data_IF_049785257274
#
_entry.id   IF_049785257274
#
_cell.length_a   1.000
_cell.length_b   1.000
_cell.length_c   1.000
_cell.angle_alpha   90.00
_cell.angle_beta   90.00
_cell.angle_gamma   90.00
#
_symmetry.space_group_name_H-M   'P 1'
#
loop_
_entity.id
_entity.type
_entity.pdbx_description
1 polymer ?
#
# COMPACT_ATOMS: atom_id res chain seq x y z
N UNK A 1 31.22 -41.24 -19.37
CA UNK A 1 30.57 -40.86 -20.28
C UNK A 1 28.93 -41.01 -19.10
N UNK A 2 28.76 -42.15 -18.40
CA UNK A 2 27.63 -42.56 -17.78
C UNK A 2 27.81 -41.87 -16.32
N UNK A 3 28.70 -41.85 -15.67
CA UNK A 3 29.27 -41.12 -14.18
C UNK A 3 29.25 -39.17 -14.68
N UNK A 4 29.92 -38.76 -15.56
CA UNK A 4 29.56 -37.12 -15.82
C UNK A 4 28.31 -36.62 -16.21
N UNK A 5 27.42 -37.52 -16.60
CA UNK A 5 26.06 -36.64 -17.09
C UNK A 5 24.72 -37.41 -15.23
N UNK A 6 25.36 -38.17 -14.71
CA UNK A 6 24.94 -38.75 -13.36
C UNK A 6 25.54 -37.33 -12.34
N UNK A 7 26.39 -36.86 -12.04
CA UNK A 7 26.60 -35.97 -11.59
C UNK A 7 25.89 -34.43 -12.03
N UNK A 8 25.96 -34.22 -13.72
CA UNK A 8 25.73 -33.66 -13.97
C UNK A 8 23.80 -33.05 -13.61
N UNK A 9 23.34 -34.60 -13.50
CA UNK A 9 21.68 -34.33 -13.16
C UNK A 9 21.77 -34.04 -11.83
N UNK A 10 22.65 -34.81 -11.13
CA UNK A 10 22.72 -34.57 -9.51
C UNK A 10 22.84 -33.15 -9.23
N UNK A 11 24.02 -32.24 -10.17
CA UNK A 11 23.47 -31.22 -9.63
C UNK A 11 22.89 -30.04 -10.18
N UNK A 12 22.05 -30.61 -11.20
CA UNK A 12 21.30 -29.29 -11.52
C UNK A 12 19.87 -29.48 -10.62
N UNK A 13 19.79 -31.06 -10.43
CA UNK A 13 18.45 -31.37 -8.90
C UNK A 13 18.47 -30.42 -7.56
N UNK A 14 20.28 -30.38 -7.03
CA UNK A 14 20.39 -29.66 -6.31
C UNK A 14 20.33 -28.04 -6.19
N UNK A 15 20.35 -27.81 -7.60
CA UNK A 15 20.24 -26.69 -7.64
C UNK A 15 18.51 -25.98 -7.96
N UNK A 16 17.90 -26.78 -8.26
CA UNK A 16 16.36 -26.84 -8.11
C UNK A 16 15.35 -27.22 -6.79
N UNK A 17 16.52 -27.63 -6.22
CA UNK A 17 15.74 -27.61 -4.86
C UNK A 17 15.70 -27.05 -3.80
N UNK A 18 17.01 -25.22 -4.32
CA UNK A 18 17.04 -24.58 -3.44
C UNK A 18 15.75 -23.07 -3.84
N UNK A 19 14.61 -23.38 -4.41
CA UNK A 19 13.57 -22.70 -5.04
C UNK A 19 13.38 -23.14 -3.90
N UNK A 20 12.86 -23.20 -2.09
CA UNK A 20 11.80 -23.21 -1.64
C UNK A 20 10.96 -22.18 -1.74
N UNK A 21 9.93 -21.97 -1.92
CA UNK A 21 8.83 -20.83 -2.07
C UNK A 21 9.24 -19.91 -0.26
N UNK A 22 10.77 -18.63 -0.01
CA UNK A 22 10.52 -18.56 0.92
C UNK A 22 9.57 -17.37 0.69
N UNK A 23 7.98 -17.74 1.50
CA UNK A 23 7.55 -16.79 1.65
C UNK A 23 7.43 -16.20 2.75
N UNK A 24 7.68 -14.65 3.07
CA UNK A 24 7.87 -13.80 4.27
C UNK A 24 6.92 -13.93 5.39
N UNK A 25 7.57 -14.40 6.65
CA UNK A 25 6.63 -14.01 7.95
C UNK A 25 7.37 -13.43 8.81
N UNK A 26 6.79 -13.12 9.67
CA UNK A 26 7.21 -12.73 11.38
C UNK A 26 8.65 -13.21 11.65
N UNK A 27 8.94 -14.31 11.13
CA UNK A 27 10.11 -15.83 11.73
C UNK A 27 11.64 -15.32 11.03
N UNK A 28 11.29 -15.04 9.65
CA UNK A 28 12.54 -15.01 8.32
C UNK A 28 12.17 -13.74 8.22
N UNK A 29 12.38 -12.59 8.55
CA UNK A 29 12.46 -11.30 8.10
C UNK A 29 14.00 -10.75 8.00
N UNK A 30 14.86 -11.75 9.06
CA UNK A 30 16.12 -11.15 8.80
C UNK A 30 16.83 -12.15 7.60
N UNK A 31 16.70 -12.76 7.32
CA UNK A 31 17.06 -14.06 6.50
C UNK A 31 16.58 -13.74 5.20
N UNK A 32 15.47 -13.19 4.94
CA UNK A 32 15.21 -11.90 3.94
C UNK A 32 15.78 -10.93 3.28
N UNK A 33 16.21 -10.08 4.60
CA UNK A 33 16.83 -9.19 4.89
C UNK A 33 18.40 -9.05 4.31
N UNK A 34 18.92 -10.22 4.52
CA UNK A 34 20.18 -11.09 4.09
C UNK A 34 20.57 -11.31 2.60
N UNK A 35 19.18 -11.94 2.46
CA UNK A 35 19.01 -12.52 0.79
C UNK A 35 18.85 -11.31 -0.39
N UNK A 36 18.57 -9.80 0.11
CA UNK A 36 18.37 -9.31 -0.90
C UNK A 36 19.67 -8.18 -1.18
N UNK A 37 19.38 -8.19 -2.86
CA UNK A 37 20.22 -7.66 -2.99
C UNK A 37 20.68 -5.92 -3.00
N UNK A 38 21.42 -5.70 -3.02
CA UNK A 38 21.44 -4.21 -2.70
C UNK A 38 20.18 -3.15 -3.93
N UNK A 39 20.33 -3.02 -4.88
CA UNK A 39 19.23 -3.31 -5.94
C UNK A 39 17.43 -3.20 -5.57
N UNK A 40 17.52 -4.51 -4.80
CA UNK A 40 16.07 -4.90 -4.51
C UNK A 40 15.57 -4.10 -3.22
N UNK A 41 16.53 -3.99 -2.18
CA UNK A 41 17.18 -3.15 -1.13
C UNK A 41 16.52 -1.64 -1.57
N UNK A 42 16.74 -0.73 -2.56
CA UNK A 42 16.74 0.30 -2.99
C UNK A 42 15.69 0.38 -3.63
N UNK A 43 14.67 -0.39 -4.31
CA UNK A 43 13.72 -0.64 -4.51
C UNK A 43 12.15 -0.70 -3.70
N UNK A 44 12.65 -1.24 -2.86
CA UNK A 44 11.34 -1.48 -1.67
C UNK A 44 11.50 0.03 -1.16
N UNK A 45 12.68 0.70 -0.88
CA UNK A 45 12.60 1.63 -0.13
C UNK A 45 12.13 3.09 -0.93
N UNK A 46 12.48 2.73 -2.42
CA UNK A 46 11.78 4.25 -3.27
C UNK A 46 10.60 3.60 -3.56
N UNK A 47 10.24 2.63 -3.36
CA UNK A 47 8.63 2.09 -4.37
C UNK A 47 8.82 2.73 -5.62
N UNK A 48 7.54 2.39 -6.51
CA UNK A 48 7.05 2.02 -7.53
C UNK A 48 6.61 3.68 -8.08
N UNK A 49 7.27 4.32 -9.44
CA UNK A 49 7.52 5.48 -10.19
C UNK A 49 6.51 4.47 -11.16
N UNK A 50 5.19 4.57 -10.99
CA UNK A 50 4.83 3.78 -12.50
C UNK A 50 3.95 4.62 -13.14
N UNK A 51 3.84 4.39 -14.61
CA UNK A 51 2.93 4.98 -15.17
C UNK A 51 1.70 4.41 -14.76
N UNK A 52 0.82 5.55 -15.25
CA UNK A 52 -0.41 4.89 -14.26
C UNK A 52 -1.43 4.94 -15.24
N UNK A 53 -2.09 4.25 -15.93
CA UNK A 53 -3.21 4.21 -17.04
C UNK A 53 -4.40 4.58 -15.93
N UNK A 54 -4.56 6.20 -15.85
CA UNK A 54 -6.07 7.02 -15.98
C UNK A 54 -5.80 8.05 -17.00
N UNK A 55 -6.97 8.66 -17.11
CA UNK A 55 -6.95 10.00 -17.20
C UNK A 55 -7.06 11.34 -16.60
N UNK A 56 -6.87 11.11 -15.10
CA UNK A 56 -7.15 12.08 -14.11
C UNK A 56 -5.67 12.62 -13.98
N UNK A 57 -5.28 13.80 -14.33
CA UNK A 57 -4.31 14.81 -13.94
C UNK A 57 -3.92 14.73 -12.38
N UNK A 58 -3.92 13.31 -11.43
CA UNK A 58 -4.10 13.52 -10.28
C UNK A 58 -3.09 14.45 -9.85
N UNK A 59 -3.02 15.68 -8.52
CA UNK A 59 -2.08 16.20 -8.56
C UNK A 59 -1.40 16.45 -7.36
N UNK A 60 -1.47 14.95 -6.84
CA UNK A 60 -0.82 14.17 -5.66
C UNK A 60 -1.08 12.81 -5.97
N UNK A 61 -0.57 11.90 -5.68
CA UNK A 61 -0.52 10.42 -5.35
C UNK A 61 -1.02 9.96 -6.52
N UNK A 62 -0.10 9.42 -7.43
CA UNK A 62 -0.65 8.75 -8.76
C UNK A 62 0.83 8.19 -9.48
N UNK A 63 0.99 7.13 -7.89
CA UNK A 63 2.14 6.36 -7.85
C UNK A 63 2.46 4.86 -8.33
N UNK A 64 0.94 4.20 -8.33
CA UNK A 64 0.64 2.65 -8.41
C UNK A 64 0.38 2.41 -9.59
N UNK A 65 0.88 0.98 -10.23
CA UNK A 65 -0.06 0.14 -11.37
C UNK A 65 -0.75 -0.30 -11.21
N UNK A 66 -0.75 -1.17 -9.75
CA UNK A 66 -2.00 -1.62 -9.47
C UNK A 66 -3.05 -1.35 -8.70
N UNK A 67 -2.93 0.28 -8.00
CA UNK A 67 -4.24 0.68 -8.38
C UNK A 67 -4.48 1.81 -8.67
N UNK A 68 -4.87 2.53 -9.90
CA UNK A 68 -4.79 3.11 -9.91
C UNK A 68 -5.25 4.88 -9.16
N UNK A 69 -4.45 5.64 -9.05
CA UNK A 69 -4.71 6.57 -8.07
C UNK A 69 -4.61 6.41 -6.74
N UNK A 70 -4.02 5.38 -6.19
CA UNK A 70 -3.44 5.10 -5.40
C UNK A 70 -2.11 6.04 -4.70
N UNK A 71 -2.09 6.48 -3.80
CA UNK A 71 -0.91 7.30 -3.24
C UNK A 71 0.83 6.77 -3.79
N UNK A 72 0.84 5.81 -2.87
CA UNK A 72 1.86 4.93 -3.38
C UNK A 72 1.99 3.32 -3.77
N UNK A 73 2.81 2.92 -4.18
CA UNK A 73 3.11 1.42 -3.63
C UNK A 73 4.84 1.11 -3.78
N UNK A 74 5.00 0.15 -3.08
CA UNK A 74 5.99 -0.46 -2.44
C UNK A 74 6.50 -1.66 -3.34
N UNK A 75 7.52 -2.24 -3.86
CA UNK A 75 7.56 -3.34 -4.85
C UNK A 75 7.63 -4.09 -4.30
N UNK A 76 7.19 -5.65 -4.25
CA UNK A 76 7.58 -6.62 -4.36
C UNK A 76 8.70 -7.39 -4.99
N UNK A 77 8.99 -8.45 -3.58
CA UNK A 77 10.14 -8.92 -3.96
C UNK A 77 10.01 -10.51 -4.24
N UNK A 78 9.63 -10.96 -5.57
CA UNK A 78 8.77 -12.23 -6.03
C UNK A 78 9.69 -13.69 -5.80
N UNK A 79 11.34 -13.37 -5.50
CA UNK A 79 11.54 -14.43 -5.39
C UNK A 79 12.24 -14.90 -4.02
N UNK A 80 11.63 -13.69 -2.71
CA UNK A 80 11.40 -14.08 -1.77
C UNK A 80 10.21 -14.33 -0.90
N UNK A 81 9.23 -13.87 -1.57
CA UNK A 81 8.42 -13.82 -1.30
C UNK A 81 7.19 -12.56 -0.56
N UNK A 82 8.23 -11.48 -1.29
CA UNK A 82 7.33 -10.33 -0.22
C UNK A 82 6.58 -9.88 -1.31
N UNK A 83 5.57 -9.24 -0.72
CA UNK A 83 4.50 -9.23 -1.78
C UNK A 83 5.07 -7.61 -2.22
N UNK A 84 3.73 -7.00 -3.17
CA UNK A 84 3.84 -5.71 -3.49
C UNK A 84 2.71 -5.03 -2.18
N UNK A 85 2.89 -3.64 -1.75
CA UNK A 85 2.35 -3.38 -0.51
C UNK A 85 1.57 -1.70 -1.21
N UNK A 86 0.59 -1.26 -1.19
CA UNK A 86 -0.60 -0.15 -1.82
C UNK A 86 -0.88 0.39 -0.67
N UNK A 87 -0.69 1.71 -1.10
CA UNK A 87 -0.66 2.59 0.05
C UNK A 87 -1.58 3.68 -0.97
N UNK A 88 -2.57 3.64 -0.09
CA UNK A 88 -4.59 4.63 -0.49
C UNK A 88 -4.12 6.08 0.16
N UNK A 89 -4.21 7.21 -0.17
CA UNK A 89 -4.26 8.30 0.25
C UNK A 89 -5.63 8.25 0.94
N UNK A 90 -6.61 8.84 1.84
CA UNK A 90 -7.97 9.75 2.81
C UNK A 90 -8.37 9.12 3.55
N UNK A 91 -7.66 10.72 4.75
CA UNK A 91 -8.36 10.84 5.76
C UNK A 91 -9.83 10.72 5.72
N UNK A 92 -10.73 11.49 4.61
CA UNK A 92 -11.67 11.40 4.36
C UNK A 92 -12.55 9.86 3.69
N UNK A 93 -11.86 9.39 3.28
CA UNK A 93 -12.28 8.12 2.31
C UNK A 93 -11.05 7.92 1.66
N UNK A 94 -11.38 6.38 1.00
CA UNK A 94 -10.47 5.89 0.03
C UNK A 94 -10.23 6.67 -1.19
N UNK A 95 -9.23 7.24 -1.59
CA UNK A 95 -8.52 8.40 -2.86
C UNK A 95 -8.41 7.21 -3.82
N UNK A 96 -8.82 6.35 -4.70
CA UNK A 96 -8.77 5.85 -6.16
C UNK A 96 -8.80 6.63 -7.82
N UNK A 97 -8.36 6.60 -8.43
CA UNK A 97 -8.98 6.86 -9.97
C UNK A 97 -10.44 6.51 -10.15
N UNK A 98 -11.05 7.57 -10.35
CA UNK A 98 -12.70 7.05 -10.95
C UNK A 98 -12.49 6.37 -12.35
N UNK A 99 -12.24 6.41 -13.03
CA UNK A 99 -11.50 6.41 -14.57
C UNK A 99 -10.22 5.38 -14.88
N UNK A 100 -10.32 4.80 -15.99
CA UNK A 100 -9.28 4.12 -16.24
C UNK A 100 -9.38 3.63 -17.59
N UNK A 101 -8.16 4.01 -18.46
CA UNK A 101 -8.39 4.23 -19.99
C UNK A 101 -9.04 2.81 -20.73
N UNK A 102 -8.74 1.54 -19.98
CA UNK A 102 -8.78 -0.12 -20.66
C UNK A 102 -10.61 -0.48 -20.25
N UNK A 103 -11.14 0.17 -18.75
CA UNK A 103 -12.18 -0.20 -18.36
C UNK A 103 -13.11 0.60 -18.11
N UNK A 104 -14.49 0.74 -19.38
CA UNK A 104 -15.89 1.42 -19.44
C UNK A 104 -16.64 1.25 -17.93
N UNK A 105 -15.84 1.57 -16.86
CA UNK A 105 -16.62 1.64 -15.23
C UNK A 105 -15.90 2.77 -14.79
N UNK A 106 -16.83 3.23 -14.30
CA UNK A 106 -16.47 4.26 -12.86
C UNK A 106 -16.30 3.59 -11.58
N UNK A 107 -15.24 3.86 -10.82
CA UNK A 107 -14.87 3.94 -10.03
C UNK A 107 -15.62 4.61 -8.67
N UNK A 108 -16.61 4.33 -8.04
CA UNK A 108 -16.87 4.98 -6.87
C UNK A 108 -15.97 4.99 -5.09
N UNK A 109 -15.47 6.27 -4.25
CA UNK A 109 -15.73 5.85 -3.24
C UNK A 109 -16.34 6.73 -2.55
N UNK A 110 -16.48 6.17 -1.23
CA UNK A 110 -17.31 7.07 -0.26
C UNK A 110 -16.63 8.42 0.08
N UNK A 111 -17.09 9.51 0.57
CA UNK A 111 -16.73 10.61 0.90
C UNK A 111 -17.27 10.98 2.17
N UNK A 112 -16.43 10.50 3.67
CA UNK A 112 -16.67 10.88 4.94
C UNK A 112 -16.83 12.09 4.94
N UNK A 113 -16.83 12.77 6.75
CA UNK A 113 -17.13 13.46 7.14
C UNK A 113 -15.61 13.85 7.50
N UNK A 114 -14.69 15.10 7.20
CA UNK A 114 -13.94 15.52 7.73
C UNK A 114 -13.59 14.91 9.50
N UNK A 115 -12.36 14.79 9.61
CA UNK A 115 -12.09 14.44 11.11
C UNK A 115 -12.58 15.70 12.07
N UNK A 116 -12.49 16.61 12.12
CA UNK A 116 -12.95 17.63 12.80
C UNK A 116 -14.63 17.97 12.88
N UNK A 117 -15.41 17.35 11.74
CA UNK A 117 -16.61 17.14 11.88
C UNK A 117 -17.17 15.81 12.81
N UNK A 118 -15.93 15.07 12.48
CA UNK A 118 -16.42 13.12 13.60
C UNK A 118 -16.18 13.55 15.01
N UNK A 119 -15.23 14.61 15.02
CA UNK A 119 -14.76 14.83 16.62
C UNK A 119 -15.45 15.81 17.07
N UNK A 120 -15.90 16.73 16.82
CA UNK A 120 -17.62 17.32 16.79
C UNK A 120 -18.95 16.32 17.49
N UNK A 121 -18.76 15.41 17.07
CA UNK A 121 -19.67 14.47 17.40
C UNK A 121 -19.67 13.85 18.75
N UNK A 122 -18.48 13.61 19.36
CA UNK A 122 -18.07 13.03 20.52
C UNK A 122 -18.48 11.60 20.98
N UNK A 123 -18.66 10.87 19.44
CA UNK A 123 -19.50 9.90 19.00
C UNK A 123 -17.92 9.00 18.59
N UNK A 124 -17.52 8.26 19.51
CA UNK A 124 -16.25 7.06 19.57
C UNK A 124 -16.69 6.19 19.04
N UNK A 125 -18.26 5.42 18.95
CA UNK A 125 -18.83 4.51 18.84
C UNK A 125 -18.64 4.91 17.18
N UNK A 126 -19.30 6.17 16.57
CA UNK A 126 -19.33 6.48 15.31
C UNK A 126 -18.23 6.45 14.14
N UNK A 127 -17.25 7.08 14.97
CA UNK A 127 -16.25 7.51 14.25
C UNK A 127 -15.39 5.86 14.29
N UNK A 128 -15.33 4.90 14.98
CA UNK A 128 -14.92 3.51 14.55
C UNK A 128 -16.24 3.05 13.63
N UNK A 129 -16.90 3.28 13.71
CA UNK A 129 -18.14 2.59 12.25
C UNK A 129 -17.71 3.18 10.85
N UNK A 130 -17.40 4.51 10.84
CA UNK A 130 -16.49 5.10 9.81
C UNK A 130 -14.96 4.12 9.43
N UNK A 131 -14.60 4.30 10.49
CA UNK A 131 -12.95 3.69 10.26
C UNK A 131 -13.01 2.28 9.39
N UNK A 132 -13.92 1.24 9.93
CA UNK A 132 -14.54 0.16 9.71
C UNK A 132 -14.87 0.38 7.91
N UNK A 133 -15.69 0.93 7.48
CA UNK A 133 -16.78 1.31 6.08
C UNK A 133 -15.30 1.66 5.30
N UNK A 134 -14.27 2.14 6.07
CA UNK A 134 -12.83 2.94 5.40
C UNK A 134 -11.90 2.26 4.77
N UNK A 135 -11.86 0.95 5.54
CA UNK A 135 -11.14 -0.50 6.09
C UNK A 135 -11.57 -1.13 5.15
N UNK A 136 -12.72 -1.39 5.30
CA UNK A 136 -13.39 -2.21 4.09
C UNK A 136 -13.36 -1.95 2.92
N UNK A 137 -13.68 -0.76 2.18
CA UNK A 137 -13.55 -0.40 0.97
C UNK A 137 -11.88 0.22 0.76
N UNK A 138 -11.57 0.01 1.49
CA UNK A 138 -9.77 0.46 1.20
C UNK A 138 -9.40 -1.16 0.39
N UNK A 139 -9.68 -2.34 1.70
CA UNK A 139 -9.71 -3.68 1.28
C UNK A 139 -10.07 -4.18 -0.29
N UNK A 140 -11.65 -3.45 -0.62
CA UNK A 140 -12.22 -3.99 -1.68
C UNK A 140 -11.36 -3.69 -2.66
N UNK A 141 -10.61 -2.30 -2.83
CA UNK A 141 -9.81 -1.84 -3.57
C UNK A 141 -8.47 -2.25 -3.95
N UNK A 142 -7.84 -3.17 -3.60
CA UNK A 142 -6.84 -3.79 -3.10
C UNK A 142 -5.76 -2.28 -2.60
N UNK A 143 -6.10 -1.94 -1.69
CA UNK A 143 -5.14 -0.99 -0.60
C UNK A 143 -4.67 -1.83 0.75
N UNK A 144 -3.67 -2.12 1.03
CA UNK A 144 -3.40 -2.69 1.88
C UNK A 144 -2.99 -1.64 3.07
N UNK A 145 -2.44 -0.43 2.77
CA UNK A 145 -2.26 0.71 3.62
C UNK A 145 -2.71 1.75 3.42
N UNK A 146 -3.83 2.35 4.18
CA UNK A 146 -4.55 2.96 4.09
C UNK A 146 -3.77 4.48 4.98
N UNK A 147 -3.59 5.76 4.24
CA UNK A 147 -2.92 7.10 4.96
C UNK A 147 -3.41 7.45 5.44
N UNK A 148 -4.78 7.62 6.72
CA UNK A 148 -5.88 8.22 7.46
C UNK A 148 -5.54 7.27 9.18
N UNK A 149 -6.10 7.53 10.35
CA UNK A 149 -6.85 9.34 9.95
C UNK A 149 -5.51 10.26 10.05
N UNK A 150 -5.93 11.17 9.73
CA UNK A 150 -4.85 12.56 10.07
C UNK A 150 -5.02 13.09 11.41
N UNK A 151 -3.92 12.09 11.98
CA UNK A 151 -3.85 12.55 13.52
C UNK A 151 -2.96 13.62 14.13
N UNK A 152 -2.98 14.75 13.42
CA UNK A 152 -2.07 15.53 13.84
C UNK A 152 -2.90 16.75 14.31
N UNK A 153 -2.32 17.80 14.92
CA UNK A 153 -3.01 18.42 16.03
C UNK A 153 -3.24 20.32 14.97
N UNK A 154 -3.94 20.99 16.09
CA UNK A 154 -4.47 22.16 15.01
C UNK A 154 -3.20 23.03 15.79
N UNK A 155 -2.22 23.28 15.20
CA UNK A 155 -1.17 24.22 15.84
C UNK A 155 -0.95 25.66 15.46
N UNK A 156 -1.69 26.14 14.50
CA UNK A 156 -2.04 27.46 13.89
C UNK A 156 -3.37 27.70 12.91
N UNK A 157 -3.96 28.20 13.55
CA UNK A 157 -5.24 28.32 12.88
C UNK A 157 -5.31 29.05 11.43
N UNK A 158 -4.52 29.55 10.94
CA UNK A 158 -4.02 29.74 9.43
C UNK A 158 -3.51 28.63 8.48
N UNK A 159 -3.12 27.81 9.31
CA UNK A 159 -3.32 25.82 8.21
C UNK A 159 -3.69 25.70 7.74
N UNK A 160 -3.68 25.31 6.39
CA UNK A 160 -4.92 24.66 5.69
C UNK A 160 -5.19 23.20 5.53
N UNK A 161 -4.90 22.83 6.41
CA UNK A 161 -5.04 21.62 6.80
C UNK A 161 -5.74 20.88 7.84
N UNK A 162 -6.09 22.12 8.60
CA UNK A 162 -6.94 22.15 10.15
C UNK A 162 -7.86 21.39 9.69
N UNK A 163 -8.66 21.26 8.69
CA UNK A 163 -10.07 20.70 8.64
C UNK A 163 -9.66 19.20 8.19
N UNK A 164 -8.53 18.50 8.36
CA UNK A 164 -8.58 17.05 8.23
C UNK A 164 -7.76 16.70 9.49
N UNK A 165 -7.87 17.49 10.67
CA UNK A 165 -7.22 17.16 11.75
C UNK A 165 -8.32 17.13 12.82
N UNK A 166 -8.27 16.10 13.93
CA UNK A 166 -9.43 15.94 15.06
C UNK A 166 -9.31 17.00 15.79
N UNK A 167 -8.45 17.56 16.98
CA UNK A 167 -8.10 18.50 17.36
C UNK A 167 -6.89 19.42 17.80
N UNK A 168 -7.35 20.49 18.79
CA UNK A 168 -5.83 21.13 19.19
C UNK A 168 -4.91 20.47 20.06
N UNK A 169 -6.31 19.25 21.10
CA UNK A 169 -5.95 18.22 22.05
C UNK A 169 -5.13 16.95 21.46
N UNK A 170 -3.88 16.76 22.13
CA UNK A 170 -2.98 15.64 21.76
C UNK A 170 -3.82 14.75 22.27
N UNK A 171 -4.58 14.78 23.46
CA UNK A 171 -5.28 13.69 24.50
C UNK A 171 -6.48 12.85 24.28
#
# INVERSE_FOLDING_TARGET
MHELLLLLTLTIMVTCMKAQDLKLDSTNIDVIIKDMTLEEKLNLLVGSQGNVDTDATAAVGNSSTLVPGAAGQLNGIRRLGVPYVVMGDGPAGVRIAPTRKSIDKTFYCTHFPVELAMSATWNTELVKSVGIAMGNEAKHYGIDILLAPAANIHRNPLNGRNFEYYSEDPL
#
